data_IF_944351186853
#
_entry.id   IF_944351186853
#
_cell.length_a   1.000
_cell.length_b   1.000
_cell.length_c   1.000
_cell.angle_alpha   90.00
_cell.angle_beta   90.00
_cell.angle_gamma   90.00
#
_symmetry.space_group_name_H-M   'P 1'
#
loop_
_entity.id
_entity.type
_entity.pdbx_description
1 polymer ?
#
# COMPACT_ATOMS: atom_id res chain seq x y z
N UNK A 1 -8.62 33.13 17.20
CA UNK A 1 -7.10 32.66 17.76
C UNK A 1 -7.34 31.30 16.38
N UNK A 2 -7.38 31.03 15.43
CA UNK A 2 -5.95 30.85 14.49
C UNK A 2 -5.84 29.51 14.84
N UNK A 3 -6.64 28.48 13.85
CA UNK A 3 -6.59 26.81 13.88
C UNK A 3 -5.09 27.46 12.79
N UNK A 4 -4.34 26.05 12.63
CA UNK A 4 -2.97 25.75 12.02
C UNK A 4 -3.55 24.98 11.98
N UNK A 5 -3.43 24.32 10.36
CA UNK A 5 -3.47 22.86 9.58
C UNK A 5 -2.35 23.24 9.80
N UNK A 6 -1.67 21.89 9.79
CA UNK A 6 -0.12 21.03 9.54
C UNK A 6 0.22 20.01 8.74
N UNK A 7 0.66 20.17 7.72
CA UNK A 7 0.93 19.33 6.49
C UNK A 7 1.68 18.12 6.42
N UNK A 8 1.16 16.98 6.05
CA UNK A 8 2.21 15.91 5.94
C UNK A 8 3.48 16.14 4.78
N UNK A 9 4.43 15.80 5.35
CA UNK A 9 5.84 15.65 4.72
C UNK A 9 6.51 14.88 4.40
N UNK A 10 5.95 14.43 2.98
CA UNK A 10 6.56 13.58 1.91
C UNK A 10 7.76 13.71 1.86
N UNK A 11 9.14 12.81 1.59
CA UNK A 11 10.24 13.43 1.06
C UNK A 11 10.55 13.50 -0.13
N UNK A 12 9.96 15.00 -0.19
CA UNK A 12 10.43 15.86 -1.76
C UNK A 12 11.51 15.86 -1.49
N UNK A 13 12.42 15.98 -2.97
CA UNK A 13 13.90 16.37 -3.19
C UNK A 13 13.99 17.46 -3.31
N UNK A 14 14.10 18.92 -2.38
CA UNK A 14 13.74 19.77 -3.57
C UNK A 14 14.65 20.77 -4.05
N UNK A 15 14.46 20.90 -5.17
CA UNK A 15 14.73 21.81 -6.23
C UNK A 15 15.43 23.07 -5.40
N UNK A 16 16.51 23.72 -5.25
CA UNK A 16 16.79 25.03 -4.46
C UNK A 16 16.48 26.29 -6.25
N UNK A 17 15.65 26.36 -6.52
CA UNK A 17 15.57 27.12 -7.59
C UNK A 17 14.21 27.72 -7.94
N UNK A 18 13.60 29.15 -7.35
CA UNK A 18 12.56 30.43 -7.39
C UNK A 18 11.23 29.97 -7.44
N UNK A 19 10.84 30.62 -7.22
CA UNK A 19 9.37 31.11 -7.10
C UNK A 19 8.85 30.23 -8.53
N UNK A 20 8.11 29.03 -8.17
CA UNK A 20 7.77 27.99 -9.00
C UNK A 20 6.34 27.43 -8.55
N UNK A 21 5.20 28.22 -9.38
CA UNK A 21 3.69 27.00 -8.86
C UNK A 21 4.37 25.90 -9.81
N UNK A 22 4.70 24.77 -8.91
CA UNK A 22 4.86 23.06 -9.09
C UNK A 22 3.32 22.89 -9.15
N UNK A 23 2.61 21.94 -10.38
CA UNK A 23 1.39 22.35 -10.65
C UNK A 23 1.29 20.26 -10.73
N UNK A 24 2.55 19.78 -10.95
CA UNK A 24 2.41 17.99 -11.07
C UNK A 24 4.12 18.46 -10.13
N UNK A 25 3.70 17.38 -9.03
CA UNK A 25 4.60 17.55 -8.05
C UNK A 25 5.58 16.37 -7.87
N UNK A 26 5.41 15.58 -8.51
CA UNK A 26 6.04 14.14 -8.21
C UNK A 26 5.19 12.47 -8.51
N UNK A 27 5.22 11.98 -7.93
CA UNK A 27 5.07 10.89 -8.08
C UNK A 27 4.67 10.16 -6.09
N UNK A 28 3.93 9.25 -5.98
CA UNK A 28 3.52 8.78 -4.56
C UNK A 28 2.86 7.36 -4.80
N UNK A 29 3.41 6.18 -4.23
CA UNK A 29 2.55 4.94 -3.88
C UNK A 29 2.30 4.76 -2.72
N UNK A 30 0.92 3.46 -3.23
CA UNK A 30 0.27 3.21 -2.01
C UNK A 30 0.16 1.58 -2.28
N UNK A 31 0.55 1.07 -1.18
CA UNK A 31 -0.04 -0.04 -1.21
C UNK A 31 -1.32 -0.88 -0.79
N UNK A 32 -2.11 -1.31 -1.81
CA UNK A 32 -3.44 -1.81 -1.83
C UNK A 32 -3.72 -2.73 -1.10
N UNK A 33 -3.10 -3.81 -1.45
CA UNK A 33 -3.65 -5.54 -1.07
C UNK A 33 -1.95 -5.66 -0.04
N UNK A 34 -2.10 -6.49 0.23
CA UNK A 34 -0.89 -7.45 1.45
C UNK A 34 -0.81 -8.91 1.11
N UNK A 35 -0.23 -9.71 0.95
CA UNK A 35 -0.16 -11.34 1.00
C UNK A 35 -1.14 -11.61 0.79
N UNK A 36 -1.86 -11.27 -0.92
CA UNK A 36 -2.68 -12.34 -0.79
C UNK A 36 -1.87 -13.34 -1.85
N UNK A 37 -2.57 -14.63 -1.88
CA UNK A 37 -2.14 -16.10 -2.53
C UNK A 37 -3.01 -16.00 -3.34
N UNK A 38 -2.37 -16.37 -4.67
CA UNK A 38 -2.89 -16.83 -5.89
C UNK A 38 -1.99 -17.36 -6.66
N UNK A 39 -2.37 -18.68 -6.93
CA UNK A 39 -1.64 -19.69 -7.78
C UNK A 39 -0.66 -20.59 -6.63
N UNK A 40 -0.21 -19.91 -5.93
CA UNK A 40 0.77 -20.48 -5.00
C UNK A 40 1.98 -19.17 -4.96
N UNK A 41 2.10 -17.75 -5.50
CA UNK A 41 2.70 -16.71 -5.19
C UNK A 41 1.77 -16.06 -3.67
N UNK A 42 2.50 -15.74 -3.04
CA UNK A 42 2.13 -14.69 -2.27
C UNK A 42 2.37 -13.48 -2.86
N UNK A 43 1.22 -12.60 -3.36
CA UNK A 43 1.15 -11.15 -3.93
C UNK A 43 1.14 -9.51 -3.06
N UNK A 44 1.44 -8.86 -3.15
CA UNK A 44 1.23 -7.91 -2.52
C UNK A 44 0.70 -6.84 -3.67
N UNK A 45 0.03 -5.82 -3.68
CA UNK A 45 -0.16 -4.76 -5.14
C UNK A 45 0.16 -3.18 -4.45
N UNK A 46 0.71 -2.60 -5.45
CA UNK A 46 0.93 -1.63 -5.27
C UNK A 46 0.22 -0.46 -6.14
N UNK A 47 -0.34 0.88 -5.90
CA UNK A 47 -0.50 1.58 -7.01
C UNK A 47 0.56 2.90 -6.97
N UNK A 48 0.01 3.39 -8.46
CA UNK A 48 1.44 4.42 -8.61
C UNK A 48 1.09 5.56 -8.42
N UNK A 49 0.59 6.88 -8.19
CA UNK A 49 -0.44 8.13 -8.67
C UNK A 49 0.84 9.15 -9.05
N UNK A 50 0.61 10.10 -9.57
CA UNK A 50 0.82 11.47 -9.95
C UNK A 50 0.20 12.72 -9.06
N UNK A 51 1.38 13.02 -8.28
CA UNK A 51 1.12 13.87 -7.13
C UNK A 51 0.96 15.45 -8.08
N UNK A 52 -0.82 16.30 -7.49
CA UNK A 52 -0.99 17.42 -8.18
C UNK A 52 -1.40 18.44 -7.37
N UNK A 53 -0.84 19.31 -6.98
CA UNK A 53 -0.85 20.31 -5.35
C UNK A 53 -2.43 21.52 -5.93
N UNK A 54 -2.02 21.50 -7.12
CA UNK A 54 -3.72 22.07 -7.89
C UNK A 54 -4.73 21.34 -8.08
N UNK A 55 -5.74 21.59 -7.78
CA UNK A 55 -6.96 20.72 -7.97
C UNK A 55 -7.27 21.35 -9.40
N UNK A 56 -7.39 21.99 -10.05
CA UNK A 56 -7.83 22.83 -11.27
C UNK A 56 -6.42 22.35 -12.66
N UNK A 57 -5.31 21.16 -11.64
CA UNK A 57 -4.40 20.99 -12.49
C UNK A 57 -5.40 19.66 -13.28
N UNK A 58 -4.29 18.74 -14.30
CA UNK A 58 -4.77 17.93 -15.21
C UNK A 58 -3.64 17.18 -15.33
N UNK A 59 -3.41 15.81 -15.25
CA UNK A 59 -2.68 14.97 -16.00
C UNK A 59 -3.37 14.60 -16.98
N UNK A 60 -2.64 14.14 -18.49
CA UNK A 60 -3.41 14.06 -19.29
C UNK A 60 -2.49 12.97 -20.47
N UNK A 61 -1.37 12.77 -20.27
CA UNK A 61 -0.47 11.41 -20.81
C UNK A 61 0.39 11.15 -19.84
N UNK A 62 0.55 9.89 -19.99
CA UNK A 62 2.08 9.13 -19.30
C UNK A 62 2.64 8.48 -20.72
N UNK A 63 4.18 9.40 -20.97
CA UNK A 63 4.79 8.92 -22.35
C UNK A 63 6.09 8.76 -22.12
N UNK A 64 6.68 8.23 -23.50
CA UNK A 64 8.49 7.93 -23.42
C UNK A 64 8.80 8.41 -24.73
N UNK A 65 9.38 9.28 -24.70
CA UNK A 65 10.11 9.13 -25.98
C UNK A 65 11.71 8.57 -26.25
N UNK A 66 12.23 9.23 -26.98
CA UNK A 66 13.85 9.04 -27.52
C UNK A 66 14.82 9.65 -26.90
N UNK A 67 14.51 10.40 -26.13
CA UNK A 67 15.28 11.36 -25.31
C UNK A 67 15.36 11.06 -23.86
N UNK A 68 13.65 10.86 -23.28
CA UNK A 68 13.16 10.94 -22.18
C UNK A 68 12.45 8.59 -22.20
N UNK A 69 13.09 8.11 -22.40
CA UNK A 69 12.17 6.89 -21.92
C UNK A 69 11.59 6.48 -20.68
N UNK A 70 10.42 5.73 -21.04
CA UNK A 70 9.46 5.40 -19.74
C UNK A 70 9.73 4.03 -19.93
N UNK A 71 10.32 3.67 -18.50
CA UNK A 71 10.20 2.19 -18.12
C UNK A 71 9.56 1.81 -16.65
N UNK A 72 8.94 0.60 -16.53
CA UNK A 72 8.48 0.13 -15.26
C UNK A 72 8.95 -1.24 -15.22
N UNK A 73 9.73 -1.45 -13.83
CA UNK A 73 10.18 -2.97 -13.31
C UNK A 73 10.06 -3.24 -12.05
N UNK A 74 10.15 -4.96 -12.14
CA UNK A 74 9.96 -5.59 -10.72
C UNK A 74 11.17 -5.96 -10.54
N UNK A 75 12.01 -6.38 -9.33
CA UNK A 75 12.76 -7.44 -9.06
C UNK A 75 12.48 -8.55 -8.92
N UNK A 76 10.88 -8.78 -8.74
CA UNK A 76 10.12 -10.50 -9.17
C UNK A 76 10.91 -10.91 -10.01
N UNK A 77 11.20 -11.63 -9.69
CA UNK A 77 12.16 -13.18 -10.69
C UNK A 77 10.66 -13.65 -11.48
N UNK A 78 9.62 -13.77 -11.00
CA UNK A 78 8.63 -14.21 -11.92
C UNK A 78 7.61 -13.35 -12.68
N UNK A 79 7.97 -12.05 -12.58
CA UNK A 79 6.94 -10.92 -13.06
C UNK A 79 6.23 -10.14 -12.01
N UNK A 80 5.53 -9.06 -12.92
CA UNK A 80 3.95 -8.28 -12.54
C UNK A 80 3.19 -9.80 -12.57
N UNK A 81 2.20 -9.78 -11.89
CA UNK A 81 1.57 -10.57 -12.19
C UNK A 81 -0.11 -9.78 -12.54
N UNK A 82 0.00 -11.04 -14.08
CA UNK A 82 -1.45 -10.95 -14.93
C UNK A 82 -2.35 -11.93 -15.05
N UNK A 83 -3.66 -11.60 -14.35
CA UNK A 83 -5.11 -12.10 -14.32
C UNK A 83 -5.52 -12.49 -15.70
N UNK A 84 -6.17 -13.52 -16.18
CA UNK A 84 -6.45 -13.96 -17.61
C UNK A 84 -7.66 -12.97 -18.12
N UNK A 85 -8.19 -12.15 -17.01
CA UNK A 85 -9.62 -11.18 -17.23
C UNK A 85 -9.05 -10.02 -16.74
N UNK A 86 -8.25 -9.59 -17.04
CA UNK A 86 -6.91 -8.27 -17.06
C UNK A 86 -6.97 -7.69 -18.45
N UNK A 87 -6.17 -6.59 -18.19
CA UNK A 87 -5.83 -6.36 -19.39
C UNK A 87 -5.04 -5.29 -19.68
N UNK A 88 -4.20 -4.41 -20.59
CA UNK A 88 -2.83 -3.78 -20.39
C UNK A 88 -3.20 -2.70 -19.78
N UNK A 89 -4.43 -1.83 -19.93
CA UNK A 89 -4.88 -0.59 -18.85
C UNK A 89 -6.16 -0.67 -18.58
N UNK A 90 -6.38 0.03 -17.34
CA UNK A 90 -7.37 0.29 -16.53
C UNK A 90 -8.84 0.22 -17.20
N UNK A 91 -8.75 0.51 -18.82
CA UNK A 91 -10.32 0.77 -19.70
C UNK A 91 -10.78 -0.64 -19.88
N UNK A 92 -9.46 -1.81 -20.09
CA UNK A 92 -10.11 -2.86 -20.42
C UNK A 92 -10.46 -3.98 -18.88
N UNK A 93 -10.34 -3.41 -17.69
CA UNK A 93 -10.58 -4.23 -16.71
C UNK A 93 -12.31 -3.54 -16.29
N UNK A 94 -12.87 -5.16 -17.08
CA UNK A 94 -13.97 -5.06 -16.33
C UNK A 94 -14.50 -5.29 -14.99
N UNK A 95 -15.31 -4.60 -14.49
CA UNK A 95 -15.51 -4.88 -12.31
C UNK A 95 -16.77 -6.17 -12.56
N UNK A 96 -17.36 -6.60 -13.68
CA UNK A 96 -18.17 -7.94 -13.54
C UNK A 96 -17.52 -9.08 -13.43
N UNK A 97 -16.08 -8.81 -13.60
CA UNK A 97 -15.04 -10.15 -13.54
C UNK A 97 -14.45 -10.29 -12.69
N UNK A 98 -15.14 -9.52 -11.35
CA UNK A 98 -14.53 -9.52 -9.90
C UNK A 98 -15.39 -10.95 -9.33
N UNK A 99 -16.64 -10.76 -10.09
CA UNK A 99 -17.49 -11.97 -9.65
C UNK A 99 -17.14 -13.86 -9.98
N UNK A 100 -16.50 -13.51 -11.37
CA UNK A 100 -16.23 -15.19 -11.90
C UNK A 100 -14.81 -15.43 -11.61
N UNK A 101 -13.54 -14.11 -11.30
CA UNK A 101 -12.57 -14.58 -10.40
C UNK A 101 -12.26 -13.16 -10.00
N UNK A 102 -12.45 -13.29 -8.45
CA UNK A 102 -12.02 -12.07 -7.44
C UNK A 102 -10.48 -11.77 -7.29
N UNK A 103 -9.09 -12.84 -7.97
CA UNK A 103 -7.85 -12.03 -8.15
C UNK A 103 -7.83 -11.30 -9.13
N UNK A 104 -8.48 -10.80 -10.16
CA UNK A 104 -8.57 -9.53 -11.28
C UNK A 104 -8.40 -8.64 -10.40
N UNK A 105 -8.69 -8.57 -9.09
CA UNK A 105 -8.66 -6.84 -8.25
C UNK A 105 -7.11 -7.21 -8.06
N UNK A 106 -6.30 -8.13 -8.50
CA UNK A 106 -4.38 -8.30 -8.40
C UNK A 106 -4.30 -8.05 -9.60
N UNK A 107 -4.52 -8.10 -10.70
CA UNK A 107 -4.31 -7.94 -12.08
C UNK A 107 -3.59 -6.28 -11.95
N UNK A 108 -2.30 -6.81 -12.97
CA UNK A 108 -1.30 -5.52 -13.18
C UNK A 108 -1.67 -4.56 -14.70
N UNK A 109 -1.98 -3.43 -14.51
CA UNK A 109 -2.25 -2.81 -15.64
C UNK A 109 -1.88 -0.95 -15.00
N UNK A 110 -1.83 -0.46 -16.35
CA UNK A 110 -1.67 1.25 -16.75
C UNK A 110 -2.88 1.70 -16.55
N UNK A 111 -2.80 3.12 -16.02
CA UNK A 111 -4.16 3.93 -15.76
C UNK A 111 -4.18 5.31 -15.68
N UNK A 112 -5.04 6.33 -16.24
CA UNK A 112 -4.77 7.82 -16.01
C UNK A 112 -6.26 7.58 -15.24
N UNK A 113 -6.34 8.09 -13.96
CA UNK A 113 -7.31 8.21 -13.41
C UNK A 113 -8.24 7.29 -12.66
N UNK A 114 -8.87 6.37 -13.88
CA UNK A 114 -9.57 5.77 -13.11
C UNK A 114 -9.25 4.11 -13.39
N UNK A 115 -9.93 3.39 -12.03
CA UNK A 115 -9.75 1.95 -11.89
C UNK A 115 -10.03 0.93 -12.87
N UNK A 116 -11.05 1.20 -13.55
CA UNK A 116 -11.71 0.38 -14.41
C UNK A 116 -12.27 0.70 -15.99
N UNK A 117 -13.25 0.38 -16.64
CA UNK A 117 -13.54 0.55 -18.10
C UNK A 117 -15.04 1.45 -17.75
N UNK A 118 -15.49 1.50 -16.48
CA UNK A 118 -16.83 2.42 -16.68
C UNK A 118 -16.08 3.91 -16.03
N UNK A 119 -16.95 4.60 -16.99
CA UNK A 119 -16.33 5.99 -17.61
C UNK A 119 -14.74 6.63 -18.12
N UNK A 120 -14.73 5.10 -18.32
CA UNK A 120 -12.78 5.49 -18.55
C UNK A 120 -12.90 5.54 -20.52
N UNK A 121 -12.08 6.73 -20.82
CA UNK A 121 -12.19 6.64 -21.65
C UNK A 121 -10.91 7.20 -22.12
N UNK A 122 -9.83 6.39 -21.43
CA UNK A 122 -7.99 6.29 -21.89
C UNK A 122 -7.89 5.37 -23.20
N UNK A 123 -6.75 6.19 -23.55
CA UNK A 123 -6.22 5.79 -24.95
C UNK A 123 -4.51 5.20 -24.77
N UNK A 124 -4.31 4.19 -25.65
CA UNK A 124 -2.67 3.76 -25.37
C UNK A 124 -2.12 3.83 -27.02
N UNK A 125 -1.22 4.85 -27.43
CA UNK A 125 -0.56 4.48 -28.51
C UNK A 125 0.79 4.34 -28.31
N UNK A 126 1.51 3.18 -29.39
CA UNK A 126 3.07 3.08 -29.84
C UNK A 126 3.51 2.34 -28.58
N UNK A 127 2.53 1.68 -27.42
CA UNK A 127 3.36 1.12 -26.55
C UNK A 127 3.07 -0.17 -26.49
N UNK A 128 4.18 -0.97 -26.40
CA UNK A 128 4.22 -2.42 -26.34
C UNK A 128 3.98 -3.34 -25.29
N UNK A 129 2.77 -3.55 -25.08
CA UNK A 129 2.57 -4.53 -23.72
C UNK A 129 2.45 -6.13 -23.68
N UNK A 130 3.53 -6.65 -24.82
CA UNK A 130 3.27 -7.92 -24.97
C UNK A 130 4.29 -8.24 -23.97
N UNK A 131 5.76 -7.66 -23.32
CA UNK A 131 6.42 -8.31 -22.53
C UNK A 131 6.03 -8.02 -20.84
N UNK A 132 5.02 -6.94 -20.97
CA UNK A 132 4.50 -6.67 -19.49
C UNK A 132 3.62 -7.73 -19.37
N UNK A 133 2.51 -8.61 -20.33
CA UNK A 133 1.71 -9.18 -20.04
C UNK A 133 2.49 -10.58 -19.79
N UNK A 134 3.11 -10.80 -20.45
CA UNK A 134 4.11 -12.42 -19.93
C UNK A 134 5.13 -12.02 -18.81
N UNK A 135 4.81 -11.08 -17.78
CA UNK A 135 5.42 -10.91 -16.46
C UNK A 135 6.62 -9.98 -17.02
N UNK A 136 6.88 -9.14 -17.99
CA UNK A 136 7.78 -8.18 -17.98
C UNK A 136 7.45 -7.05 -17.63
N UNK A 137 8.73 -6.04 -17.73
CA UNK A 137 8.67 -4.90 -17.80
C UNK A 137 7.90 -4.10 -18.70
N UNK A 138 7.64 -2.57 -18.48
CA UNK A 138 7.06 -2.02 -19.49
C UNK A 138 8.38 -0.81 -19.72
N UNK A 139 8.24 -0.68 -21.40
CA UNK A 139 9.72 0.37 -21.52
C UNK A 139 9.35 0.56 -22.96
N UNK A 140 8.97 1.92 -23.08
CA UNK A 140 8.69 2.71 -24.07
C UNK A 140 9.52 4.11 -24.56
N UNK A 141 9.52 4.36 -25.67
CA UNK A 141 10.64 5.46 -25.73
C UNK A 141 9.83 6.20 -26.81
N UNK A 142 8.61 5.49 -27.27
CA UNK A 142 7.73 6.51 -28.56
C UNK A 142 6.74 6.18 -28.24
N UNK A 143 5.79 6.36 -27.55
CA UNK A 143 4.54 6.04 -26.77
C UNK A 143 4.02 6.75 -25.39
N UNK A 144 2.76 6.52 -25.83
CA UNK A 144 2.03 6.96 -24.04
C UNK A 144 0.65 6.04 -23.69
N UNK A 145 0.25 6.44 -22.61
CA UNK A 145 -1.20 6.02 -22.26
C UNK A 145 -1.79 7.63 -21.75
N UNK A 146 -3.01 8.09 -22.18
CA UNK A 146 -3.56 9.02 -22.36
C UNK A 146 -4.46 9.22 -21.84
N UNK A 147 -5.79 10.15 -21.47
CA UNK A 147 -7.06 10.44 -20.98
C UNK A 147 -7.87 11.91 -21.86
N UNK A 148 -8.38 11.93 -22.59
CA UNK A 148 -9.14 12.81 -22.91
C UNK A 148 -8.56 13.86 -22.42
N UNK A 149 -8.49 15.30 -22.56
CA UNK A 149 -8.31 16.12 -22.06
C UNK A 149 -9.56 16.75 -21.34
N UNK A 150 -9.78 17.57 -20.48
CA UNK A 150 -10.70 17.81 -19.55
C UNK A 150 -12.06 16.78 -19.11
N UNK A 151 -11.64 15.44 -19.39
CA UNK A 151 -12.77 14.36 -18.97
C UNK A 151 -12.37 13.90 -17.01
N UNK A 152 -13.37 13.67 -16.49
CA UNK A 152 -12.89 13.89 -15.13
C UNK A 152 -11.95 12.68 -14.46
N UNK A 153 -11.58 11.54 -14.94
CA UNK A 153 -10.51 10.98 -15.03
C UNK A 153 -9.02 11.68 -14.98
N UNK A 154 -9.04 13.10 -15.74
CA UNK A 154 -7.59 13.43 -15.95
C UNK A 154 -7.07 14.35 -14.25
N UNK A 155 -8.40 14.90 -13.49
CA UNK A 155 -8.18 15.60 -12.45
C UNK A 155 -7.87 14.99 -10.94
N UNK A 156 -7.10 15.63 -10.16
CA UNK A 156 -6.51 14.85 -8.80
C UNK A 156 -7.94 14.21 -8.01
N UNK A 157 -7.99 13.70 -7.31
CA UNK A 157 -9.20 12.93 -6.13
C UNK A 157 -8.02 12.85 -4.98
N UNK A 158 -8.22 13.77 -4.51
CA UNK A 158 -6.92 13.96 -3.03
C UNK A 158 -5.84 14.65 -3.66
N UNK A 159 -5.79 15.47 -4.59
CA UNK A 159 -4.46 15.79 -5.11
C UNK A 159 -3.18 14.59 -5.30
N UNK A 160 -4.14 13.31 -5.95
CA UNK A 160 -3.55 12.48 -6.88
C UNK A 160 -4.47 11.67 -7.80
N UNK A 161 -3.68 11.41 -9.19
CA UNK A 161 -4.03 10.53 -10.44
C UNK A 161 -3.62 9.32 -10.57
N UNK A 162 -4.59 8.27 -10.21
CA UNK A 162 -3.71 7.09 -10.55
C UNK A 162 -2.99 6.87 -11.91
N UNK A 163 -2.05 5.77 -12.08
CA UNK A 163 -1.21 6.11 -13.51
C UNK A 163 -1.11 4.39 -13.57
N UNK A 164 -0.95 3.74 -12.60
CA UNK A 164 -0.78 2.46 -12.90
C UNK A 164 -0.65 1.68 -11.20
N UNK A 165 -1.60 0.21 -11.57
CA UNK A 165 -1.58 -0.53 -10.51
C UNK A 165 -0.62 -2.06 -10.80
N UNK A 166 -0.01 -2.48 -9.58
CA UNK A 166 1.35 -3.44 -10.18
C UNK A 166 1.38 -4.49 -9.19
N UNK A 167 0.88 -6.00 -9.32
CA UNK A 167 1.03 -6.54 -8.27
C UNK A 167 2.55 -7.67 -8.30
N UNK A 168 3.39 -7.61 -7.51
CA UNK A 168 4.70 -8.55 -7.72
C UNK A 168 4.54 -9.57 -6.01
N UNK A 169 5.25 -10.16 -6.23
CA UNK A 169 5.41 -11.44 -5.31
C UNK A 169 6.02 -10.10 -4.12
N UNK A 170 5.16 -10.46 -2.74
CA UNK A 170 5.64 -9.85 -2.08
C UNK A 170 7.22 -10.01 -0.70
N UNK A 171 7.68 -8.19 -1.03
CA UNK A 171 8.75 -8.46 -0.40
C UNK A 171 10.20 -8.01 -1.66
N UNK A 172 9.29 -8.05 -3.22
CA UNK A 172 10.01 -7.48 -4.14
C UNK A 172 10.15 -5.82 -4.32
N UNK A 173 10.75 -5.39 -5.08
CA UNK A 173 10.19 -4.21 -5.09
C UNK A 173 10.19 -3.97 -6.90
N UNK A 174 9.34 -2.60 -6.89
CA UNK A 174 8.44 -2.30 -7.95
C UNK A 174 9.28 -0.54 -8.12
N UNK A 175 10.04 -0.53 -9.46
CA UNK A 175 10.72 0.74 -9.64
C UNK A 175 10.47 1.06 -11.32
N UNK A 176 10.86 2.01 -11.39
CA UNK A 176 10.38 3.19 -12.35
C UNK A 176 10.75 4.60 -12.86
N UNK A 177 10.94 5.06 -13.78
CA UNK A 177 11.11 6.29 -14.43
C UNK A 177 9.56 6.79 -15.64
N UNK A 178 9.44 7.18 -15.23
CA UNK A 178 7.82 7.87 -16.50
C UNK A 178 8.27 9.48 -16.76
N UNK A 179 7.63 9.84 -17.80
CA UNK A 179 7.31 11.68 -18.31
C UNK A 179 5.93 12.16 -18.25
N UNK A 180 5.40 13.07 -17.09
CA UNK A 180 4.01 13.15 -17.31
C UNK A 180 3.54 14.43 -18.11
N UNK A 181 2.82 14.32 -19.29
CA UNK A 181 2.34 15.69 -19.24
C UNK A 181 0.58 15.72 -19.00
N UNK A 182 0.74 17.26 -18.55
CA UNK A 182 -0.36 17.82 -18.27
C UNK A 182 -0.82 18.96 -18.57
N UNK A 183 -1.64 19.66 -18.02
CA UNK A 183 -2.12 21.05 -17.94
C UNK A 183 -2.43 21.84 -16.70
N UNK A 184 -1.98 23.34 -16.01
CA UNK A 184 -2.58 23.76 -15.05
C UNK A 184 -3.92 24.07 -15.16
N UNK A 185 -4.47 24.69 -13.66
CA UNK A 185 -5.22 25.05 -13.69
C UNK A 185 -6.01 25.98 -15.21
N UNK A 186 -4.73 26.85 -15.50
CA UNK A 186 -4.51 28.19 -16.28
C UNK A 186 -4.97 27.51 -17.58
N UNK A 187 -5.02 26.18 -18.10
CA UNK A 187 -4.58 25.50 -18.90
C UNK A 187 -3.35 25.53 -20.21
N UNK A 188 -2.25 25.74 -19.10
CA UNK A 188 -0.86 26.13 -19.21
C UNK A 188 -0.33 25.00 -19.59
N UNK A 189 0.80 24.35 -20.18
CA UNK A 189 1.19 23.10 -20.71
C UNK A 189 1.99 22.86 -19.37
N UNK A 190 2.23 21.56 -18.60
CA UNK A 190 2.63 20.71 -18.09
C UNK A 190 3.88 19.72 -18.49
N UNK A 191 4.83 20.02 -18.51
CA UNK A 191 5.68 18.57 -18.91
C UNK A 191 6.82 18.06 -18.42
N UNK A 192 6.70 17.29 -17.33
CA UNK A 192 7.71 16.84 -15.98
C UNK A 192 8.17 15.76 -16.56
N UNK A 193 8.90 15.61 -16.66
CA UNK A 193 9.92 14.50 -17.11
C UNK A 193 10.95 13.56 -16.15
N UNK A 194 11.27 12.48 -16.50
CA UNK A 194 12.34 11.47 -15.90
C UNK A 194 11.88 11.54 -14.40
N UNK A 195 10.67 11.71 -14.19
CA UNK A 195 9.93 11.30 -12.70
C UNK A 195 10.41 9.80 -11.61
N UNK A 196 11.37 10.00 -11.26
CA UNK A 196 11.76 8.15 -10.67
C UNK A 196 10.73 8.23 -9.66
N UNK A 197 10.35 6.40 -9.35
CA UNK A 197 9.74 5.83 -8.36
C UNK A 197 10.51 4.51 -7.70
N UNK A 198 10.69 4.31 -6.65
CA UNK A 198 11.06 2.92 -5.94
C UNK A 198 10.59 2.52 -4.81
N UNK A 199 9.61 1.53 -4.62
CA UNK A 199 8.98 0.80 -3.73
C UNK A 199 9.14 -0.43 -3.32
N UNK A 200 9.61 -0.99 -2.23
CA UNK A 200 9.57 -2.32 -1.96
C UNK A 200 8.08 -3.12 -1.34
N UNK A 201 7.49 -3.22 -1.92
CA UNK A 201 6.17 -4.13 -2.12
C UNK A 201 5.79 -5.27 -1.54
N UNK A 202 5.49 -4.40 -0.12
CA UNK A 202 4.91 -5.99 0.89
C UNK A 202 4.42 -5.19 2.36
N UNK A 203 4.44 -6.10 3.70
CA UNK A 203 4.60 -6.18 4.49
C UNK A 203 5.26 -5.13 5.06
N UNK A 204 5.15 -3.88 5.54
CA UNK A 204 6.50 -2.94 6.16
C UNK A 204 6.95 -3.40 8.12
N UNK A 205 7.98 -3.89 8.32
CA UNK A 205 8.81 -4.86 9.24
C UNK A 205 8.69 -6.41 8.82
N UNK A 206 9.42 -6.86 9.98
CA UNK A 206 9.73 -8.42 10.18
C UNK A 206 8.87 -8.76 10.79
N UNK A 207 8.38 -10.03 10.19
CA UNK A 207 7.55 -10.88 11.15
C UNK A 207 8.01 -11.99 12.06
N UNK A 208 7.60 -12.20 13.54
CA UNK A 208 8.81 -12.92 14.21
C UNK A 208 7.63 -13.42 14.95
N UNK A 209 8.01 -14.70 15.60
CA UNK A 209 7.38 -15.42 16.80
C UNK A 209 5.89 -16.04 15.76
N UNK A 210 6.29 -16.56 14.70
CA UNK A 210 5.41 -17.11 13.97
C UNK A 210 5.93 -18.61 13.66
N UNK A 211 5.62 -19.45 13.25
CA UNK A 211 3.32 -19.45 13.08
C UNK A 211 2.97 -19.19 14.82
N UNK A 212 1.67 -18.71 14.83
CA UNK A 212 1.23 -18.57 16.21
C UNK A 212 0.77 -19.91 16.39
N UNK A 213 0.14 -19.98 17.48
CA UNK A 213 -0.45 -21.08 18.06
C UNK A 213 -1.81 -21.21 17.28
N UNK A 214 -2.62 -22.51 17.00
CA UNK A 214 -3.55 -22.72 15.97
C UNK A 214 -4.64 -22.07 16.73
N UNK A 215 -5.35 -21.25 16.18
CA UNK A 215 -6.89 -20.78 16.96
C UNK A 215 -7.97 -21.85 16.65
N UNK A 216 -9.30 -21.14 16.99
CA UNK A 216 -10.40 -22.16 17.08
C UNK A 216 -10.82 -22.19 15.28
N UNK A 217 -10.26 -22.08 14.49
CA UNK A 217 -10.34 -22.07 12.87
C UNK A 217 -9.59 -23.06 12.23
N UNK A 218 -8.74 -23.27 13.33
CA UNK A 218 -7.14 -24.07 12.57
C UNK A 218 -5.54 -23.38 11.81
N UNK A 219 -6.57 -22.07 12.19
CA UNK A 219 -5.31 -20.85 10.99
C UNK A 219 -4.28 -20.45 12.31
N UNK A 220 -3.25 -20.56 11.54
CA UNK A 220 -2.21 -19.18 12.58
C UNK A 220 -2.35 -18.42 12.56
N UNK A 221 -3.03 -17.30 13.33
CA UNK A 221 -3.41 -15.33 12.91
C UNK A 221 -2.52 -14.93 12.98
N UNK A 222 -1.96 -14.03 12.30
CA UNK A 222 -0.78 -13.27 11.69
C UNK A 222 -1.35 -11.92 11.57
N UNK A 223 -0.21 -11.00 12.01
CA UNK A 223 0.11 -9.68 12.22
C UNK A 223 1.12 -9.14 11.17
N UNK A 224 0.67 -8.21 10.32
CA UNK A 224 0.82 -7.38 9.03
C UNK A 224 1.40 -5.67 9.69
N UNK A 225 1.70 -5.18 9.01
CA UNK A 225 2.22 -4.01 9.24
C UNK A 225 2.31 -2.94 7.84
N UNK A 226 1.24 -1.74 7.27
CA UNK A 226 1.53 -1.26 5.97
C UNK A 226 1.74 -0.05 6.32
N UNK A 227 1.20 0.99 5.57
CA UNK A 227 2.19 2.40 5.66
C UNK A 227 3.32 2.70 5.55
N UNK A 228 4.39 3.71 6.34
CA UNK A 228 5.74 3.86 6.43
C UNK A 228 6.21 3.45 7.68
N UNK A 229 7.30 3.79 7.64
CA UNK A 229 8.07 3.01 8.85
C UNK A 229 8.73 4.29 9.38
N UNK A 230 8.84 5.46 8.81
CA UNK A 230 8.86 6.95 9.31
C UNK A 230 8.85 7.37 10.47
N UNK A 231 9.01 7.46 11.60
CA UNK A 231 8.63 8.01 12.73
C UNK A 231 7.18 9.06 12.87
N UNK A 232 6.23 8.97 13.22
CA UNK A 232 5.62 10.33 12.94
C UNK A 232 4.52 10.05 11.97
N UNK A 233 4.84 8.81 10.50
CA UNK A 233 3.84 8.49 9.84
C UNK A 233 2.91 7.85 10.23
N UNK A 234 1.87 7.71 9.14
CA UNK A 234 0.58 6.63 9.21
C UNK A 234 1.32 5.14 9.16
N UNK A 235 1.07 4.98 10.11
CA UNK A 235 0.95 3.16 10.38
C UNK A 235 0.13 2.58 10.43
N UNK A 236 -0.37 1.30 9.43
CA UNK A 236 -1.50 0.57 9.77
C UNK A 236 -1.71 -0.75 10.36
N UNK A 237 -1.61 -1.28 11.10
CA UNK A 237 -1.15 -2.64 11.39
C UNK A 237 -2.76 -3.19 11.58
N UNK A 238 -2.81 -4.74 10.76
CA UNK A 238 -3.84 -5.88 10.15
C UNK A 238 -3.57 -7.02 10.46
N UNK A 239 -4.52 -7.42 11.34
CA UNK A 239 -4.46 -9.46 12.15
C UNK A 239 -5.07 -9.70 11.16
N UNK A 240 -4.92 -10.45 10.53
CA UNK A 240 -5.54 -11.74 9.83
C UNK A 240 -5.54 -13.02 10.29
N UNK A 241 -6.37 -13.86 9.46
CA UNK A 241 -7.07 -15.21 10.27
C UNK A 241 -7.09 -15.59 11.03
N UNK A 242 -8.02 -14.78 11.80
CA UNK A 242 -8.39 -14.32 13.51
C UNK A 242 -9.97 -15.62 12.89
N UNK A 243 -10.16 -16.03 13.69
CA UNK A 243 -12.12 -16.70 14.38
C UNK A 243 -12.60 -15.31 14.05
N UNK A 244 -13.43 -15.93 12.83
CA UNK A 244 -14.98 -14.85 12.83
C UNK A 244 -15.40 -13.57 13.71
N UNK A 245 -16.05 -12.77 13.83
CA UNK A 245 -16.68 -11.80 15.09
C UNK A 245 -15.97 -11.79 16.43
N UNK A 246 -15.06 -12.20 16.57
CA UNK A 246 -14.11 -12.45 17.74
C UNK A 246 -13.17 -10.61 18.33
N UNK A 247 -13.49 -10.30 18.89
CA UNK A 247 -12.96 -8.94 19.71
C UNK A 247 -11.41 -9.60 20.02
N UNK A 248 -10.38 -8.25 19.47
CA UNK A 248 -9.24 -8.20 20.08
C UNK A 248 -8.44 -6.91 20.32
N UNK A 249 -7.19 -6.39 20.12
CA UNK A 249 -6.30 -5.47 20.54
C UNK A 249 -5.02 -5.71 20.18
N UNK A 250 -4.59 -4.42 19.50
CA UNK A 250 -3.51 -4.67 19.45
C UNK A 250 -2.23 -4.03 20.97
N UNK A 251 -1.15 -5.04 21.04
CA UNK A 251 -0.05 -4.72 22.13
C UNK A 251 1.06 -4.16 21.18
N UNK A 252 2.24 -3.33 21.75
CA UNK A 252 3.02 -2.57 21.46
C UNK A 252 4.44 -2.70 22.55
N UNK A 253 5.29 -3.33 22.06
CA UNK A 253 6.54 -2.70 22.99
C UNK A 253 8.06 -2.99 22.12
N UNK A 254 9.04 -2.22 22.42
CA UNK A 254 10.33 -1.94 22.30
C UNK A 254 11.11 -3.29 22.73
N UNK A 255 10.62 -4.14 23.42
CA UNK A 255 11.01 -5.12 23.95
C UNK A 255 10.57 -6.85 23.48
N UNK A 256 11.04 -7.05 22.68
CA UNK A 256 10.37 -8.61 22.51
C UNK A 256 10.95 -9.86 23.70
N UNK A 257 9.89 -10.87 23.96
CA UNK A 257 10.23 -11.98 24.55
C UNK A 257 9.32 -12.61 24.55
N UNK A 258 9.36 -14.08 25.46
CA UNK A 258 8.39 -15.09 24.87
C UNK A 258 7.84 -15.58 26.41
N UNK A 259 6.68 -15.38 26.22
CA UNK A 259 5.58 -16.06 27.44
C UNK A 259 5.07 -16.55 27.28
N UNK A 260 4.92 -18.09 27.25
CA UNK A 260 3.65 -18.99 26.60
C UNK A 260 2.87 -18.96 28.06
N UNK A 261 1.63 -19.35 27.33
CA UNK A 261 -0.08 -18.87 28.08
C UNK A 261 -0.27 -18.33 28.65
N UNK A 262 0.07 -16.56 28.22
CA UNK A 262 -0.31 -15.79 29.48
C UNK A 262 -1.71 -15.98 30.24
N UNK A 263 -1.83 -15.95 31.32
CA UNK A 263 -3.40 -15.62 31.88
C UNK A 263 -4.15 -16.99 31.52
N UNK A 264 -3.62 -17.59 30.93
CA UNK A 264 -4.44 -18.84 30.52
C UNK A 264 -4.68 -18.95 29.20
N UNK A 265 -4.02 -18.11 28.38
CA UNK A 265 -4.22 -18.15 26.99
C UNK A 265 -3.77 -19.08 25.91
N UNK A 266 -4.46 -19.95 25.25
CA UNK A 266 -3.73 -20.97 24.63
C UNK A 266 -2.24 -20.21 23.42
N UNK A 267 -2.50 -19.20 23.19
CA UNK A 267 -1.14 -18.62 22.38
C UNK A 267 0.11 -18.56 23.47
N UNK A 268 1.03 -17.33 22.74
CA UNK A 268 2.12 -16.94 23.25
C UNK A 268 2.69 -15.59 22.97
N UNK A 269 2.95 -15.01 24.41
CA UNK A 269 2.65 -13.19 24.26
C UNK A 269 4.05 -13.40 23.69
N UNK A 270 4.53 -12.77 22.86
CA UNK A 270 5.90 -12.50 22.11
C UNK A 270 6.91 -10.93 22.30
N UNK A 271 6.49 -10.29 23.56
CA UNK A 271 6.29 -9.08 23.67
C UNK A 271 6.65 -8.87 25.18
N UNK A 272 7.77 -8.18 25.54
CA UNK A 272 8.30 -7.96 26.97
C UNK A 272 8.45 -6.91 27.49
N UNK A 273 9.26 -6.43 28.06
CA UNK A 273 9.50 -4.94 29.46
C UNK A 273 8.08 -4.19 29.19
N UNK A 274 7.48 -3.11 28.92
CA UNK A 274 6.57 -2.18 29.26
C UNK A 274 5.69 -2.35 27.79
N UNK A 275 4.84 -2.79 27.90
CA UNK A 275 3.58 -3.15 26.64
C UNK A 275 2.59 -2.35 27.08
N UNK A 276 2.61 -1.68 25.77
CA UNK A 276 1.08 -0.88 25.51
C UNK A 276 0.60 -1.36 25.25
N UNK A 277 -1.06 -1.32 25.30
CA UNK A 277 -2.51 -1.54 25.02
C UNK A 277 -3.18 -1.04 24.40
N UNK A 278 -3.36 -1.38 23.22
CA UNK A 278 -4.16 0.03 22.50
C UNK A 278 -5.68 -0.63 22.50
N UNK A 279 -6.21 -0.39 23.79
CA UNK A 279 -7.57 -0.94 24.16
C UNK A 279 -8.47 0.39 23.72
N UNK A 280 -7.80 1.31 23.33
CA UNK A 280 -9.10 1.90 23.04
C UNK A 280 -9.41 1.99 21.43
N UNK A 281 -8.85 1.16 20.62
CA UNK A 281 -8.61 0.63 19.50
C UNK A 281 -9.01 -0.84 19.78
N UNK A 282 -10.00 -1.13 20.63
CA UNK A 282 -10.73 -2.53 20.62
C UNK A 282 -11.38 -3.19 19.06
N UNK A 283 -11.06 -4.06 18.44
CA UNK A 283 -11.27 -4.23 16.91
C UNK A 283 -12.78 -5.27 17.19
N UNK A 284 -13.38 -5.64 16.67
CA UNK A 284 -13.50 -7.01 15.95
C UNK A 284 -13.61 -7.73 14.52
N UNK A 285 -12.93 -8.72 14.53
CA UNK A 285 -12.74 -9.65 13.38
C UNK A 285 -13.63 -9.74 11.99
N UNK A 286 -15.20 -9.41 12.66
CA UNK A 286 -15.98 -9.19 11.16
C UNK A 286 -16.04 -10.65 10.57
N UNK A 287 -16.82 -11.06 9.77
CA UNK A 287 -17.05 -11.86 8.98
C UNK A 287 -15.69 -12.48 8.27
N UNK A 288 -14.75 -11.49 7.98
CA UNK A 288 -13.53 -11.89 7.15
C UNK A 288 -12.46 -12.20 7.83
N UNK A 289 -12.73 -12.33 9.34
CA UNK A 289 -11.41 -12.72 10.49
C UNK A 289 -10.26 -11.85 9.93
N UNK A 290 -10.22 -10.46 10.08
CA UNK A 290 -9.88 -9.35 10.33
C UNK A 290 -9.74 -8.12 10.96
N UNK A 291 -8.92 -7.65 12.11
CA UNK A 291 -8.27 -6.24 12.75
C UNK A 291 -7.77 -5.87 11.94
N UNK A 292 -7.86 -4.38 11.80
CA UNK A 292 -6.83 -3.46 10.96
C UNK A 292 -7.75 -2.14 11.66
N UNK A 293 -6.18 -1.60 12.73
CA UNK A 293 -6.21 -0.39 13.18
C UNK A 293 -5.16 0.54 12.56
N UNK A 294 -5.11 1.87 12.62
CA UNK A 294 -4.55 2.61 12.25
C UNK A 294 -4.04 3.28 13.61
N UNK A 295 -2.41 3.55 14.22
CA UNK A 295 -1.50 3.65 15.47
C UNK A 295 -1.35 5.16 14.84
N UNK A 296 -1.61 5.60 15.98
CA UNK A 296 -0.91 7.01 16.13
C UNK A 296 0.60 6.96 16.77
N UNK A 297 1.52 6.67 16.34
CA UNK A 297 2.74 6.86 16.40
C UNK A 297 3.39 7.58 17.17
N UNK A 298 3.08 9.30 17.05
CA UNK A 298 3.18 10.18 18.09
C UNK A 298 2.89 10.04 19.56
N UNK A 299 1.83 9.06 19.87
CA UNK A 299 1.12 8.87 20.95
C UNK A 299 0.81 7.45 21.47
N UNK A 300 2.07 6.46 21.47
CA UNK A 300 1.94 5.45 21.73
C UNK A 300 1.10 4.99 23.49
N UNK A 301 0.68 4.27 23.98
CA UNK A 301 -0.60 4.78 25.09
C UNK A 301 -0.12 3.70 25.87
N UNK A 302 1.49 4.51 26.21
CA UNK A 302 1.99 3.88 27.69
C UNK A 302 1.51 5.46 28.47
N UNK A 303 2.13 4.86 30.30
CA UNK A 303 1.38 5.93 30.88
C UNK A 303 3.18 6.93 31.48
N UNK A 304 3.98 7.87 31.06
CA UNK A 304 3.29 8.69 29.75
C UNK A 304 3.01 8.38 28.43
N UNK A 305 2.15 9.04 27.64
CA UNK A 305 2.23 8.35 26.47
C UNK A 305 3.69 9.02 25.59
N UNK A 306 4.44 8.00 24.63
CA UNK A 306 5.54 7.94 24.43
C UNK A 306 5.34 8.13 22.53
N UNK A 307 5.79 8.97 21.88
CA UNK A 307 6.10 9.14 20.76
C UNK A 307 7.26 8.00 20.32
N UNK A 308 7.18 7.33 19.28
CA UNK A 308 8.41 6.53 18.41
C UNK A 308 8.89 7.31 18.06
N UNK A 309 10.43 7.09 18.15
CA UNK A 309 11.60 7.85 17.80
C UNK A 309 11.83 7.33 16.73
N UNK A 310 12.65 7.99 15.53
CA UNK A 310 13.55 7.79 14.78
C UNK A 310 14.65 6.35 15.27
N UNK A 311 15.30 5.54 14.12
CA UNK A 311 16.01 4.62 15.27
C UNK A 311 15.92 3.71 16.31
N UNK A 312 14.44 3.59 16.50
CA UNK A 312 13.50 2.70 17.93
C UNK A 312 13.33 1.49 16.41
N UNK A 313 13.09 0.38 17.48
CA UNK A 313 12.51 -0.61 17.06
C UNK A 313 11.01 -0.75 17.47
N UNK A 314 10.11 -1.02 17.32
CA UNK A 314 8.93 -1.72 17.96
C UNK A 314 8.02 -2.63 17.42
N UNK A 315 7.86 -3.58 18.20
CA UNK A 315 6.77 -4.78 18.01
C UNK A 315 5.95 -4.78 17.82
N UNK A 316 4.68 -5.27 17.62
CA UNK A 316 3.49 -5.51 17.65
C UNK A 316 2.92 -6.73 17.35
N UNK A 317 1.97 -7.34 18.49
CA UNK A 317 0.56 -8.48 18.17
C UNK A 317 -0.37 -8.44 18.93
N UNK A 318 -1.21 -8.79 18.29
CA UNK A 318 -2.52 -8.90 18.47
C UNK A 318 -2.87 -9.62 19.43
N UNK A 319 -3.54 -9.73 20.40
CA UNK A 319 -4.08 -10.11 21.40
C UNK A 319 -5.91 -10.54 21.19
N UNK A 320 -6.43 -11.66 20.92
CA UNK A 320 -8.06 -11.85 20.78
C UNK A 320 -8.62 -12.86 21.45
N UNK A 321 -9.98 -12.69 21.51
CA UNK A 321 -10.72 -14.05 22.10
C UNK A 321 -10.58 -15.02 20.93
N UNK A 322 -11.13 -16.02 21.78
CA UNK A 322 -10.97 -17.83 20.57
C UNK A 322 -11.54 -18.65 21.67
N UNK A 323 -11.93 -19.48 21.11
CA UNK A 323 -12.57 -20.93 21.38
C UNK A 323 -12.27 -22.10 20.95
N UNK A 324 -11.18 -22.56 21.71
CA UNK A 324 -10.88 -24.29 21.89
C UNK A 324 -10.41 -24.98 22.30
N UNK A 325 -11.30 -26.22 23.42
CA UNK A 325 -12.94 -25.86 22.91
C UNK A 325 -13.57 -25.44 23.87
N UNK A 326 -13.21 -25.04 24.67
CA UNK A 326 -14.05 -23.84 25.75
C UNK A 326 -13.58 -22.43 25.62
N UNK A 327 -13.87 -21.27 25.67
CA UNK A 327 -13.79 -19.93 25.74
C UNK A 327 -12.51 -20.14 26.40
N UNK A 328 -11.40 -19.35 25.51
CA UNK A 328 -9.88 -18.88 26.14
C UNK A 328 -9.95 -16.99 25.05
N UNK A 329 -8.22 -17.38 25.14
CA UNK A 329 -7.60 -16.01 24.43
C UNK A 329 -6.63 -16.59 23.26
N UNK A 330 -6.27 -16.20 22.22
CA UNK A 330 -5.26 -16.26 21.74
C UNK A 330 -4.64 -15.15 20.80
N UNK A 331 -3.23 -15.15 20.93
CA UNK A 331 -1.80 -13.79 19.74
C UNK A 331 -2.09 -14.62 18.34
N UNK A 332 -1.92 -13.61 17.91
CA UNK A 332 -1.10 -13.68 16.72
C UNK A 332 0.48 -14.02 16.78
N UNK A 333 1.19 -14.20 15.13
CA UNK A 333 2.65 -14.04 15.52
C UNK A 333 2.98 -12.38 15.45
N UNK A 334 3.92 -12.15 15.81
CA UNK A 334 4.49 -10.41 16.09
C UNK A 334 5.07 -10.12 14.69
N UNK A 335 5.05 -8.58 14.54
CA UNK A 335 5.66 -7.72 13.71
C UNK A 335 6.75 -6.98 13.90
N UNK A 336 7.77 -6.65 14.11
CA UNK A 336 8.99 -5.99 14.37
C UNK A 336 9.22 -4.86 13.12
N UNK A 337 9.25 -3.53 13.50
CA UNK A 337 9.34 -2.37 12.59
C UNK A 337 10.05 -1.47 13.11
N UNK A 338 11.72 -1.85 12.37
CA UNK A 338 12.20 0.05 12.53
C UNK A 338 12.48 0.66 11.68
N UNK A 339 12.06 1.97 13.13
CA UNK A 339 11.48 3.37 12.50
C UNK A 339 12.97 4.14 11.80
N UNK A 340 12.57 4.93 11.02
CA UNK A 340 13.61 5.61 10.77
C UNK A 340 13.04 7.23 10.32
#
# INVERSE_FOLDING_TARGET
MHYRSLTCTLLVVPFLGGLASAQIDGLETEIVALDRIVGGRTLSTLRVFATLSDPAAQLNAVYGDSADLLGVQTTDSLGFYQNVLGGDTSAQINPAGYTIDPDLRLDSWMALGSEDMIGNTMLDIGVDFGPFNSGGGIVTNNGLWLEIPFSPPCYPIEGRVLIAQLSVTSGETVSGVVNLFGKDGTGTTLDVKQVPFSTLVGPVGQSYCGPANLNSTGMSARVLASGSAVAGDSLRLIADRLPPQQFGYFLASQTQSFVPNPGGSQGNLCLGGTIARLVAQLGNSGPMGQIVVDVDTSAIPLVPPVSVQPGETWSFQLWFRDKNPGPTSNFTDGVAIAFN
#
